data_IF_606157943329
#
_entry.id   IF_606157943329
#
_cell.length_a   1.000
_cell.length_b   1.000
_cell.length_c   1.000
_cell.angle_alpha   90.00
_cell.angle_beta   90.00
_cell.angle_gamma   90.00
#
_symmetry.space_group_name_H-M   'P 1'
#
loop_
_entity.id
_entity.type
_entity.pdbx_description
1 polymer ?
#
# COMPACT_ATOMS: atom_id res chain seq x y z
N UNK A 1 34.68 12.62 -15.77
CA UNK A 1 34.52 11.23 -15.04
C UNK A 1 33.46 10.33 -15.17
N UNK A 2 33.96 9.42 -15.98
CA UNK A 2 32.72 8.20 -15.83
C UNK A 2 32.87 7.40 -14.51
N UNK A 3 31.51 7.75 -13.58
CA UNK A 3 31.83 6.72 -12.69
C UNK A 3 31.37 4.91 -12.91
N UNK A 4 32.08 4.52 -12.60
CA UNK A 4 32.07 2.81 -12.63
C UNK A 4 30.65 2.77 -12.52
N UNK A 5 29.79 1.80 -14.06
CA UNK A 5 28.51 1.96 -13.64
C UNK A 5 27.88 0.70 -13.36
N UNK A 6 29.24 0.06 -12.75
CA UNK A 6 28.68 -1.12 -11.61
C UNK A 6 28.73 -0.73 -9.62
N UNK A 7 29.54 0.54 -9.41
CA UNK A 7 29.68 1.61 -8.18
C UNK A 7 28.36 2.11 -8.04
N UNK A 8 27.50 2.41 -9.19
CA UNK A 8 26.60 3.60 -8.99
C UNK A 8 25.35 2.91 -9.27
N UNK A 9 25.00 1.22 -9.25
CA UNK A 9 23.75 0.46 -9.55
C UNK A 9 22.95 1.01 -8.23
N UNK A 10 23.29 0.46 -7.07
CA UNK A 10 22.63 0.84 -5.60
C UNK A 10 22.34 2.35 -5.55
N UNK A 11 22.72 2.87 -6.22
CA UNK A 11 22.67 4.23 -5.95
C UNK A 11 21.22 4.58 -6.98
N UNK A 12 21.53 4.36 -8.52
CA UNK A 12 20.02 4.40 -9.40
C UNK A 12 19.08 3.72 -8.57
N UNK A 13 19.52 2.40 -8.11
CA UNK A 13 18.44 1.45 -7.45
C UNK A 13 17.33 2.54 -6.91
N UNK A 14 17.86 2.85 -5.70
CA UNK A 14 17.62 3.70 -4.54
C UNK A 14 16.66 4.76 -5.07
N UNK A 15 17.38 5.66 -6.24
CA UNK A 15 16.52 7.08 -6.90
C UNK A 15 15.23 6.54 -7.61
N UNK A 16 15.68 5.35 -8.33
CA UNK A 16 14.26 4.74 -9.02
C UNK A 16 13.11 4.00 -8.03
N UNK A 17 13.29 3.86 -6.73
CA UNK A 17 12.53 3.34 -6.00
C UNK A 17 11.94 4.37 -5.26
N UNK A 18 12.84 5.51 -4.71
CA UNK A 18 12.25 6.96 -4.07
C UNK A 18 11.33 7.90 -5.05
N UNK A 19 11.50 7.69 -6.49
CA UNK A 19 10.81 8.15 -7.34
C UNK A 19 9.26 7.40 -7.70
N UNK A 20 9.88 6.12 -7.38
CA UNK A 20 8.36 5.35 -7.51
C UNK A 20 7.50 5.84 -6.25
N UNK A 21 8.27 5.54 -5.45
CA UNK A 21 7.51 5.95 -4.25
C UNK A 21 6.91 7.14 -4.22
N UNK A 22 7.45 8.16 -4.46
CA UNK A 22 6.71 9.85 -5.01
C UNK A 22 5.90 9.87 -5.62
N UNK A 23 5.62 8.83 -6.68
CA UNK A 23 4.64 8.93 -8.33
C UNK A 23 3.26 8.25 -7.48
N UNK A 24 3.43 6.87 -6.87
CA UNK A 24 2.47 6.93 -5.87
C UNK A 24 1.74 7.52 -4.65
N UNK A 25 2.83 8.15 -4.49
CA UNK A 25 2.38 9.46 -3.31
C UNK A 25 1.23 10.38 -4.25
N UNK A 26 1.32 10.55 -5.42
CA UNK A 26 1.26 11.84 -6.00
C UNK A 26 -0.02 11.31 -6.71
N UNK A 27 -0.23 10.09 -7.29
CA UNK A 27 -1.19 9.18 -7.67
C UNK A 27 -2.34 8.85 -6.55
N UNK A 28 -1.85 8.45 -5.29
CA UNK A 28 -2.89 8.37 -4.07
C UNK A 28 -3.54 9.84 -3.81
N UNK A 29 -2.89 10.92 -3.67
CA UNK A 29 -3.76 12.11 -3.75
C UNK A 29 -4.71 12.58 -5.11
N UNK A 30 -4.63 11.94 -6.09
CA UNK A 30 -5.10 12.37 -7.35
C UNK A 30 -6.09 11.39 -7.07
N UNK A 31 -6.26 10.24 -6.68
CA UNK A 31 -6.62 9.10 -6.53
C UNK A 31 -7.97 9.65 -5.42
N UNK A 32 -7.51 10.21 -4.34
CA UNK A 32 -8.32 10.88 -3.36
C UNK A 32 -9.18 11.69 -3.86
N UNK A 33 -8.87 13.11 -4.10
CA UNK A 33 -9.57 13.33 -5.30
C UNK A 33 -10.78 12.86 -6.13
N UNK A 34 -10.53 12.23 -7.40
CA UNK A 34 -11.34 11.48 -7.88
C UNK A 34 -12.39 11.10 -7.42
N UNK A 35 -12.45 9.86 -5.75
CA UNK A 35 -13.08 9.12 -5.27
C UNK A 35 -13.87 10.25 -4.64
N UNK A 36 -13.40 11.02 -3.97
CA UNK A 36 -14.23 12.21 -3.03
C UNK A 36 -15.08 12.97 -4.15
N UNK A 37 -15.04 13.11 -4.79
CA UNK A 37 -15.51 13.92 -5.99
C UNK A 37 -16.66 12.89 -6.68
N UNK A 38 -16.43 11.16 -6.47
CA UNK A 38 -17.71 10.84 -6.61
C UNK A 38 -17.54 10.26 -7.97
N UNK A 39 -16.24 10.06 -8.96
CA UNK A 39 -16.28 9.84 -10.21
C UNK A 39 -16.13 8.28 -10.52
N UNK A 40 -16.31 7.54 -9.89
CA UNK A 40 -16.10 6.07 -8.87
C UNK A 40 -17.81 5.28 -9.12
N UNK A 41 -18.15 4.06 -9.20
CA UNK A 41 -18.71 3.75 -8.80
C UNK A 41 -18.88 3.34 -7.31
N UNK A 42 -20.19 3.46 -6.39
CA UNK A 42 -19.92 2.91 -5.17
C UNK A 42 -20.93 3.93 -4.24
N UNK A 43 -19.96 4.44 -3.10
CA UNK A 43 -21.55 5.38 -1.98
C UNK A 43 -21.72 6.11 -2.75
N UNK A 44 -23.45 6.72 -2.00
CA UNK A 44 -24.06 7.68 -2.33
C UNK A 44 -22.98 9.01 -2.24
N UNK A 45 -23.31 10.00 -3.03
CA UNK A 45 -22.66 11.23 -3.03
C UNK A 45 -22.60 11.95 -1.74
N UNK A 46 -23.20 11.87 -0.95
CA UNK A 46 -22.75 13.28 -0.11
C UNK A 46 -22.28 13.04 1.02
N UNK A 47 -21.78 11.68 1.16
CA UNK A 47 -20.82 11.61 2.10
C UNK A 47 -19.24 10.64 1.86
N UNK A 48 -18.91 10.71 0.58
CA UNK A 48 -17.62 9.94 -0.30
C UNK A 48 -16.88 10.89 0.64
N UNK A 49 -16.54 12.21 0.39
CA UNK A 49 -15.20 12.95 1.11
C UNK A 49 -15.04 12.57 2.40
N UNK A 50 -16.15 12.67 2.99
CA UNK A 50 -16.15 12.39 4.39
C UNK A 50 -15.37 10.67 4.60
N UNK A 51 -16.07 9.61 3.85
CA UNK A 51 -15.89 8.36 4.07
C UNK A 51 -13.81 8.38 3.35
N UNK A 52 -13.77 9.12 2.54
CA UNK A 52 -12.35 9.17 2.22
C UNK A 52 -11.31 9.62 3.08
N UNK A 53 -11.79 10.15 3.45
CA UNK A 53 -11.13 11.01 4.85
C UNK A 53 -11.24 10.59 6.26
N UNK A 54 -12.29 9.83 6.20
CA UNK A 54 -12.17 8.57 7.47
C UNK A 54 -11.24 7.64 6.77
N UNK A 55 -10.70 7.50 5.92
CA UNK A 55 -9.87 6.31 5.47
C UNK A 55 -8.43 6.24 5.43
N UNK A 56 -7.71 5.52 6.25
CA UNK A 56 -6.43 5.80 5.79
C UNK A 56 -5.98 4.44 5.08
N UNK A 57 -4.73 4.95 4.17
CA UNK A 57 -4.53 3.87 3.05
C UNK A 57 -3.14 3.99 3.37
N UNK A 58 -1.90 2.95 3.35
CA UNK A 58 -0.87 2.50 2.98
C UNK A 58 -0.35 1.88 1.82
N UNK A 59 0.88 2.23 1.16
CA UNK A 59 1.42 1.53 -0.01
C UNK A 59 2.35 1.06 0.31
N UNK A 60 2.63 -0.68 0.50
CA UNK A 60 3.62 -1.27 0.93
C UNK A 60 4.78 -1.60 -0.05
N UNK A 61 5.90 -1.27 -0.55
CA UNK A 61 6.53 -1.76 -1.85
C UNK A 61 7.53 -3.14 -1.15
N UNK A 62 7.16 -3.89 -2.16
CA UNK A 62 7.68 -5.74 -2.04
C UNK A 62 9.27 -5.54 -3.01
N UNK A 63 9.41 -6.54 -3.21
CA UNK A 63 10.79 -6.97 -3.95
C UNK A 63 11.33 -6.05 -4.42
N UNK A 64 12.10 -5.91 -5.52
CA UNK A 64 13.26 -4.32 -5.50
C UNK A 64 12.51 -3.04 -5.20
N UNK A 65 11.79 -2.99 -5.21
CA UNK A 65 10.71 -1.56 -5.04
C UNK A 65 11.21 -1.19 -3.44
N UNK A 66 10.37 -2.28 -2.52
CA UNK A 66 11.06 -2.56 -0.85
C UNK A 66 12.30 -2.56 -0.54
N UNK A 67 13.01 -2.82 -1.43
CA UNK A 67 14.24 -3.25 -0.87
C UNK A 67 15.38 -1.73 -1.32
N UNK A 68 14.45 -0.76 -2.29
CA UNK A 68 15.19 0.26 -3.00
C UNK A 68 16.17 -0.81 -3.95
N UNK A 69 16.14 -1.54 -4.99
CA UNK A 69 17.08 -2.09 -5.71
C UNK A 69 16.00 -2.14 -6.96
N UNK A 70 14.80 -0.73 -7.03
CA UNK A 70 14.37 -1.26 -8.82
C UNK A 70 15.36 -0.44 -9.80
N UNK A 71 15.33 -1.76 -10.85
CA UNK A 71 15.64 -1.05 -11.89
C UNK A 71 14.81 -0.20 -13.39
N UNK A 72 15.08 0.31 -13.64
CA UNK A 72 14.85 0.52 -15.09
C UNK A 72 13.28 0.44 -15.88
N UNK A 73 14.05 -1.10 -15.89
CA UNK A 73 12.68 -1.72 -16.57
C UNK A 73 12.16 -3.35 -15.48
N UNK A 74 11.33 -2.86 -14.50
CA UNK A 74 11.05 -3.71 -13.32
C UNK A 74 9.83 -3.34 -12.87
N UNK A 75 9.16 -4.07 -12.69
CA UNK A 75 7.71 -3.56 -12.32
C UNK A 75 7.51 -3.33 -10.86
N UNK A 76 6.69 -2.41 -10.14
CA UNK A 76 6.74 -1.66 -8.91
C UNK A 76 5.94 -2.60 -8.22
N UNK A 77 6.24 -3.63 -7.43
CA UNK A 77 5.35 -4.58 -6.69
C UNK A 77 5.44 -3.94 -5.29
N UNK A 78 3.48 -3.86 -4.99
CA UNK A 78 3.31 -3.08 -3.99
C UNK A 78 2.44 -3.96 -3.54
N UNK A 79 1.85 -3.77 -1.96
CA UNK A 79 0.42 -4.44 -1.66
C UNK A 79 -0.01 -3.20 -0.69
N UNK A 80 -1.49 -3.20 -0.79
CA UNK A 80 -1.95 -2.08 -0.07
C UNK A 80 -2.79 -2.73 1.38
N UNK A 81 -2.87 -1.82 2.58
CA UNK A 81 -3.27 -1.42 3.84
C UNK A 81 -4.75 -0.67 3.55
N UNK A 82 -5.16 -1.15 4.84
CA UNK A 82 -6.38 0.24 4.83
C UNK A 82 -6.89 -0.30 6.31
N UNK A 83 -7.10 1.03 7.07
CA UNK A 83 -7.61 1.15 8.09
C UNK A 83 -8.83 2.13 8.24
N UNK A 84 -9.68 2.67 9.34
CA UNK A 84 -10.24 3.64 9.61
C UNK A 84 -8.96 3.91 10.01
N UNK A 85 -9.36 5.93 10.30
CA UNK A 85 -8.51 6.98 10.54
C UNK A 85 -8.91 7.06 11.98
N UNK A 86 -7.98 6.16 13.54
CA UNK A 86 -8.46 6.66 14.44
C UNK A 86 -8.19 8.07 14.75
N UNK A 87 -9.95 8.31 15.53
CA UNK A 87 -9.93 10.08 15.86
C UNK A 87 -8.73 9.98 16.66
N UNK A 88 -7.80 11.14 16.51
CA UNK A 88 -7.10 11.59 17.37
C UNK A 88 -7.42 12.38 18.79
N UNK A 89 -6.75 11.32 20.13
CA UNK A 89 -7.43 11.53 21.30
C UNK A 89 -7.42 13.16 21.56
N UNK A 90 -8.29 14.01 21.05
CA UNK A 90 -8.67 15.29 21.34
C UNK A 90 -8.94 15.49 22.92
N UNK A 91 -7.95 16.13 24.08
CA UNK A 91 -8.67 16.03 25.41
C UNK A 91 -9.84 17.06 25.54
N UNK A 92 -10.06 17.55 24.74
CA UNK A 92 -11.51 18.97 24.85
C UNK A 92 -12.77 18.64 23.78
N UNK A 93 -13.41 17.32 23.70
CA UNK A 93 -14.70 17.02 22.72
C UNK A 93 -15.56 18.04 23.86
N UNK A 94 -15.57 19.62 23.69
CA UNK A 94 -16.69 20.00 24.17
C UNK A 94 -17.01 21.11 23.58
N UNK A 95 -17.12 21.28 22.36
CA UNK A 95 -18.32 22.44 21.39
C UNK A 95 -19.61 21.26 20.97
N UNK A 96 -20.32 21.57 21.33
CA UNK A 96 -22.16 21.13 20.44
C UNK A 96 -21.91 22.10 19.05
N UNK A 97 -22.16 20.83 18.22
CA UNK A 97 -21.92 21.15 16.93
C UNK A 97 -21.13 20.41 16.33
N UNK A 98 -20.46 19.94 16.34
CA UNK A 98 -19.40 18.69 15.18
C UNK A 98 -20.18 17.63 14.92
N UNK A 99 -20.68 17.03 14.25
CA UNK A 99 -20.64 15.86 13.71
C UNK A 99 -19.54 14.59 14.11
N UNK A 100 -20.36 13.64 14.91
CA UNK A 100 -19.07 12.58 15.03
C UNK A 100 -18.51 12.31 13.91
N UNK A 101 -17.46 12.02 14.11
CA UNK A 101 -16.59 11.61 12.89
C UNK A 101 -16.93 10.50 12.42
N UNK A 102 -17.51 9.62 10.97
CA UNK A 102 -17.35 8.49 10.21
C UNK A 102 -16.24 7.69 10.93
N UNK A 103 -17.19 6.56 11.13
CA UNK A 103 -16.68 5.61 11.69
C UNK A 103 -17.13 4.47 10.57
N UNK A 104 -15.78 4.01 10.11
CA UNK A 104 -16.05 3.06 8.65
C UNK A 104 -15.86 1.62 9.44
N UNK A 105 -16.62 0.35 8.56
CA UNK A 105 -16.76 -0.64 9.41
C UNK A 105 -15.79 -1.89 7.78
N UNK A 106 -15.01 -2.58 8.24
CA UNK A 106 -14.00 -3.31 7.57
C UNK A 106 -14.75 -3.36 6.16
N UNK A 107 -15.53 -3.99 5.59
CA UNK A 107 -16.13 -3.84 4.56
C UNK A 107 -16.35 -2.80 3.62
N UNK A 108 -16.72 -1.33 4.48
CA UNK A 108 -16.30 0.36 4.09
C UNK A 108 -14.98 0.58 3.72
N UNK A 109 -14.30 0.17 4.28
CA UNK A 109 -12.47 -0.17 4.35
C UNK A 109 -12.07 -0.49 3.15
N UNK A 110 -12.74 -2.03 2.75
CA UNK A 110 -12.42 -2.62 1.93
C UNK A 110 -13.40 -1.99 0.51
N UNK A 111 -14.02 -1.11 0.61
CA UNK A 111 -15.12 -0.79 -0.51
C UNK A 111 -14.10 0.44 -1.11
N UNK A 112 -14.18 1.37 -0.39
CA UNK A 112 -13.53 2.81 -0.91
C UNK A 112 -11.86 2.72 -1.15
N UNK A 113 -11.16 1.36 -0.19
CA UNK A 113 -9.73 1.33 -0.49
C UNK A 113 -10.16 0.94 -1.82
N UNK A 114 -10.45 -0.41 -2.29
CA UNK A 114 -10.55 -0.87 -3.70
C UNK A 114 -10.80 0.29 -4.54
N UNK A 115 -11.42 1.10 -4.63
CA UNK A 115 -12.35 2.25 -5.36
C UNK A 115 -11.05 3.32 -5.69
N UNK A 116 -9.78 3.84 -4.49
CA UNK A 116 -8.60 4.33 -4.65
C UNK A 116 -7.71 3.62 -5.02
N UNK A 117 -7.34 2.49 -4.77
CA UNK A 117 -6.84 1.79 -5.50
C UNK A 117 -6.80 1.37 -7.57
N UNK A 118 -8.18 1.44 -7.69
CA UNK A 118 -8.64 1.52 -8.59
C UNK A 118 -8.06 2.92 -9.37
N UNK A 119 -8.19 4.10 -8.89
CA UNK A 119 -8.19 5.65 -9.05
C UNK A 119 -6.72 5.79 -9.68
N UNK A 120 -5.86 5.02 -8.44
CA UNK A 120 -4.62 5.47 -8.43
C UNK A 120 -3.96 4.79 -9.71
N UNK A 121 -3.82 3.28 -9.79
CA UNK A 121 -3.76 3.07 -10.79
C UNK A 121 -3.68 3.38 -12.33
N UNK A 122 -5.43 4.00 -11.84
CA UNK A 122 -5.78 4.47 -13.50
C UNK A 122 -4.44 6.10 -13.53
N UNK A 123 -3.90 6.65 -12.68
CA UNK A 123 -3.28 7.85 -12.79
C UNK A 123 -2.00 7.54 -12.59
N UNK A 124 -1.48 6.45 -12.55
CA UNK A 124 0.18 5.49 -13.09
C UNK A 124 0.07 4.87 -14.56
N UNK A 125 -0.95 4.51 -14.49
CA UNK A 125 -0.85 3.84 -16.03
C UNK A 125 -2.05 3.35 -17.21
N UNK A 126 -3.37 4.46 -16.76
CA UNK A 126 -4.36 4.85 -17.77
C UNK A 126 -3.54 5.22 -18.86
N UNK A 127 -4.43 5.20 -20.31
CA UNK A 127 -4.32 5.81 -21.29
C UNK A 127 -3.83 7.38 -21.69
N UNK A 128 -2.15 7.68 -21.55
CA UNK A 128 -1.59 8.88 -21.72
C UNK A 128 -0.76 9.09 -23.09
N UNK A 129 -0.59 9.86 -23.62
CA UNK A 129 0.31 10.10 -24.72
C UNK A 129 1.41 9.89 -24.27
N UNK A 130 2.35 9.51 -23.60
CA UNK A 130 3.62 9.34 -22.95
C UNK A 130 3.31 7.63 -22.30
N UNK A 131 3.89 6.54 -22.52
CA UNK A 131 3.90 5.27 -21.91
C UNK A 131 3.69 5.61 -20.29
N UNK A 132 3.34 4.35 -19.60
CA UNK A 132 3.87 4.53 -18.62
C UNK A 132 5.55 4.12 -17.71
N UNK A 133 5.80 4.93 -17.11
CA UNK A 133 6.77 4.87 -16.35
C UNK A 133 7.22 3.51 -16.06
N UNK A 134 6.40 2.66 -15.41
CA UNK A 134 6.38 1.96 -14.74
C UNK A 134 5.06 0.65 -14.40
N UNK A 135 4.80 -0.84 -14.32
CA UNK A 135 3.66 -1.20 -14.24
C UNK A 135 3.66 -1.45 -12.93
N UNK A 136 2.64 -1.45 -12.05
CA UNK A 136 2.02 -1.33 -10.53
C UNK A 136 1.35 -2.59 -10.17
N UNK A 137 1.94 -3.63 -9.91
CA UNK A 137 1.55 -5.09 -9.56
C UNK A 137 1.64 -5.30 -8.22
N UNK A 138 -0.01 -5.47 -8.01
CA UNK A 138 -0.49 -6.13 -6.93
C UNK A 138 -0.61 -7.69 -6.20
N UNK A 139 0.46 -8.13 -7.24
CA UNK A 139 -0.04 -9.84 -7.19
C UNK A 139 0.99 -11.14 -6.09
N UNK A 140 1.78 -9.89 -5.32
CA UNK A 140 2.26 -10.55 -4.04
C UNK A 140 1.40 -9.91 -3.08
N UNK A 141 0.30 -9.81 -2.92
CA UNK A 141 -0.17 -10.04 -1.84
C UNK A 141 -1.02 -11.54 -1.54
N UNK A 142 -1.40 -11.30 -0.59
CA UNK A 142 -2.63 -13.03 0.10
C UNK A 142 -3.26 -13.57 -0.94
N UNK A 143 -2.94 -14.62 -1.35
CA UNK A 143 -4.37 -15.35 -2.66
C UNK A 143 -4.09 -14.79 -3.93
N UNK A 144 -2.57 -13.88 -4.22
CA UNK A 144 -2.59 -13.37 -5.44
C UNK A 144 -3.53 -12.33 -5.92
N UNK A 145 -3.94 -12.75 -7.03
CA UNK A 145 -5.27 -11.97 -7.97
C UNK A 145 -6.36 -12.51 -7.51
N UNK A 146 -6.44 -13.80 -7.15
CA UNK A 146 -7.99 -13.99 -6.65
C UNK A 146 -8.00 -13.44 -4.92
N UNK A 147 -7.42 -12.99 -3.74
CA UNK A 147 -7.34 -12.18 -3.14
C UNK A 147 -7.79 -11.05 -3.21
N UNK A 148 -8.80 -10.04 -2.44
CA UNK A 148 -8.45 -8.97 -2.16
C UNK A 148 -8.22 -8.08 -2.44
N UNK A 149 -7.97 -7.13 -3.01
CA UNK A 149 -7.10 -6.24 -3.30
C UNK A 149 -6.58 -5.47 -2.49
N UNK A 150 -6.98 -4.84 -1.19
CA UNK A 150 -6.72 -4.15 0.01
C UNK A 150 -7.35 -5.08 0.89
N UNK A 151 -6.68 -5.04 2.06
CA UNK A 151 -6.56 -5.62 3.26
C UNK A 151 -6.45 -5.09 4.36
N UNK A 152 -7.13 -5.14 5.71
CA UNK A 152 -6.48 -4.57 6.42
C UNK A 152 -5.53 -5.06 7.51
N UNK A 153 -4.77 -4.87 8.29
CA UNK A 153 -3.67 -5.38 9.55
C UNK A 153 -4.10 -6.51 9.96
N UNK A 154 -5.45 -6.74 10.35
CA UNK A 154 -5.53 -7.53 11.06
C UNK A 154 -6.21 -8.95 9.61
N UNK A 155 -6.56 -8.56 8.94
CA UNK A 155 -6.35 -9.79 7.99
C UNK A 155 -5.31 -10.14 7.64
N UNK A 156 -4.49 -8.94 7.08
CA UNK A 156 -3.19 -10.20 6.67
C UNK A 156 -2.41 -10.90 8.07
N UNK A 157 -2.50 -10.21 9.16
CA UNK A 157 -2.08 -11.24 9.87
C UNK A 157 -2.68 -12.53 10.44
N UNK A 158 -3.93 -12.34 10.13
CA UNK A 158 -4.35 -13.37 10.37
C UNK A 158 -4.13 -15.07 8.80
N UNK A 159 -4.19 -14.34 7.87
CA UNK A 159 -3.35 -14.99 6.78
C UNK A 159 -2.51 -15.54 7.00
N UNK A 160 -1.70 -14.73 7.88
CA UNK A 160 -0.02 -15.25 7.35
C UNK A 160 0.36 -16.00 8.58
N UNK A 161 -0.43 -16.61 9.64
CA UNK A 161 -0.84 -17.35 10.78
C UNK A 161 -1.13 -18.51 10.16
N UNK A 162 -1.80 -18.42 9.30
CA UNK A 162 -2.77 -19.96 9.12
C UNK A 162 -2.57 -20.19 7.44
N UNK A 163 -2.05 -19.46 6.70
CA UNK A 163 -2.31 -20.16 5.22
C UNK A 163 -1.02 -19.92 4.36
N UNK A 164 -0.42 -18.57 4.54
CA UNK A 164 0.86 -18.22 4.24
C UNK A 164 2.21 -19.19 4.09
N UNK A 165 2.53 -19.45 3.02
CA UNK A 165 3.44 -20.42 2.48
C UNK A 165 4.57 -19.87 2.34
N UNK A 166 6.07 -20.44 2.67
CA UNK A 166 7.15 -20.06 2.95
C UNK A 166 8.40 -19.11 1.61
N UNK A 167 7.79 -18.66 0.58
CA UNK A 167 7.76 -18.00 -0.33
C UNK A 167 7.11 -16.42 -0.26
N UNK A 168 6.22 -16.62 0.37
CA UNK A 168 5.31 -15.27 0.90
C UNK A 168 6.12 -14.48 1.81
N UNK A 169 7.16 -15.62 2.97
CA UNK A 169 7.49 -14.89 3.78
C UNK A 169 8.55 -14.06 2.98
N UNK A 170 9.44 -15.04 2.09
CA UNK A 170 10.64 -14.50 1.86
C UNK A 170 10.13 -13.19 1.27
N UNK A 171 9.54 -12.94 0.51
CA UNK A 171 8.49 -11.81 -0.16
C UNK A 171 8.33 -10.10 1.05
N UNK A 172 7.77 -11.26 1.50
CA UNK A 172 8.32 -10.22 3.18
C UNK A 172 9.61 -9.16 3.62
N UNK A 173 10.26 -10.24 3.01
CA UNK A 173 11.67 -9.62 3.79
C UNK A 173 12.18 -8.49 2.88
N UNK A 174 11.64 -8.10 2.21
CA UNK A 174 12.06 -6.65 1.67
C UNK A 174 11.06 -5.63 1.64
N UNK A 175 10.17 -5.97 2.80
CA UNK A 175 8.72 -5.01 2.47
C UNK A 175 8.46 -4.27 3.71
N UNK A 176 8.32 -2.95 2.88
CA UNK A 176 9.09 -1.42 3.08
C UNK A 176 7.83 -0.77 2.95
N UNK A 177 6.82 0.11 3.85
CA UNK A 177 6.33 1.06 3.26
C UNK A 177 6.51 2.54 2.57
N UNK A 178 6.21 2.84 1.93
CA UNK A 178 6.38 3.64 0.72
C UNK A 178 5.56 5.12 0.27
N UNK A 179 4.08 4.88 0.86
CA UNK A 179 3.74 6.04 0.09
C UNK A 179 2.11 5.87 1.34
N UNK A 180 1.35 7.12 1.32
CA UNK A 180 0.61 7.18 2.07
C UNK A 180 0.17 7.21 3.47
N UNK A 181 -0.61 6.57 3.92
CA UNK A 181 -0.43 7.06 5.74
C UNK A 181 0.79 6.10 6.54
N UNK A 182 1.85 7.02 6.96
CA UNK A 182 2.93 6.65 7.35
C UNK A 182 2.81 5.62 8.59
N UNK A 183 1.86 5.85 9.70
CA UNK A 183 1.41 5.65 10.56
C UNK A 183 0.58 4.20 10.27
N UNK A 184 0.18 3.79 9.84
CA UNK A 184 -0.23 2.62 9.40
C UNK A 184 0.43 1.59 8.45
N UNK A 185 1.49 2.25 7.61
CA UNK A 185 2.77 1.39 7.32
C UNK A 185 3.31 0.51 8.32
N UNK A 186 3.73 1.80 8.92
CA UNK A 186 4.46 1.32 10.50
C UNK A 186 4.06 0.34 11.14
N UNK A 187 2.68 0.57 11.92
CA UNK A 187 1.99 -0.45 12.19
C UNK A 187 1.47 -1.80 11.39
N UNK A 188 1.65 -1.95 10.08
CA UNK A 188 1.65 -3.33 9.04
C UNK A 188 2.71 -3.98 9.04
N UNK A 189 4.03 -3.10 9.30
CA UNK A 189 5.22 -3.45 9.49
C UNK A 189 5.64 -4.17 10.75
N UNK A 190 5.32 -3.83 12.18
CA UNK A 190 5.37 -4.14 12.94
C UNK A 190 5.12 -5.78 13.29
N UNK A 191 3.09 -5.54 12.72
CA UNK A 191 2.31 -6.26 12.73
C UNK A 191 2.93 -7.90 12.01
N UNK A 192 3.76 -7.84 10.68
CA UNK A 192 4.16 -8.92 10.07
C UNK A 192 5.80 -9.31 10.24
N UNK A 193 6.38 -8.33 11.20
CA UNK A 193 7.82 -8.90 11.27
C UNK A 193 8.00 -9.51 12.04
N UNK A 194 7.24 -10.30 13.22
CA UNK A 194 7.47 -11.67 13.87
C UNK A 194 7.49 -12.57 13.16
N UNK A 195 6.45 -12.87 11.93
CA UNK A 195 6.43 -13.89 11.42
C UNK A 195 7.33 -14.06 10.09
N UNK A 196 8.42 -13.24 9.67
CA UNK A 196 9.31 -13.05 8.83
C UNK A 196 10.31 -13.94 9.42
N UNK A 197 10.60 -13.44 10.68
CA UNK A 197 11.46 -14.06 11.60
C UNK A 197 11.71 -14.98 12.29
N UNK A 198 10.29 -15.79 12.43
CA UNK A 198 9.52 -17.16 12.99
C UNK A 198 10.00 -17.99 11.63
N UNK A 199 9.74 -17.45 10.60
CA UNK A 199 9.61 -18.39 9.39
C UNK A 199 11.33 -18.52 8.84
N UNK A 200 11.96 -17.57 8.80
CA UNK A 200 13.28 -17.22 8.57
C UNK A 200 13.93 -18.63 9.74
N UNK A 201 13.60 -18.95 10.48
CA UNK A 201 14.25 -20.12 11.75
C UNK A 201 13.80 -21.57 11.38
N UNK A 202 13.06 -21.91 10.21
CA UNK A 202 12.49 -22.60 9.38
C UNK A 202 13.46 -23.48 8.59
N UNK A 203 13.69 -24.81 8.62
CA UNK A 203 15.02 -25.54 7.99
C UNK A 203 15.01 -25.47 6.26
N UNK A 204 13.55 -25.07 6.23
CA UNK A 204 13.09 -25.33 4.39
C UNK A 204 12.64 -23.86 3.83
N UNK A 205 13.17 -22.67 4.93
CA UNK A 205 12.90 -21.17 4.62
C UNK A 205 14.59 -21.09 2.74
N UNK A 206 15.32 -21.69 3.11
CA UNK A 206 16.26 -21.39 1.84
C UNK A 206 15.68 -22.26 0.77
N UNK A 207 15.35 -23.20 0.95
CA UNK A 207 15.48 -24.20 -0.17
C UNK A 207 14.02 -24.21 -0.93
N UNK A 208 12.95 -23.39 -0.63
CA UNK A 208 11.56 -23.17 -1.03
C UNK A 208 11.72 -22.61 -2.30
#
# INVERSE_FOLDING_TARGET
CCEDPVEMMPTIGRHLADLAAAALEGALAIARTEVAEGLGPGLAAPRRGEAVDALDLAIIGMGKCGARELNYISDVDVVYVVAPVEPAATPNAGTEGESAPLKLTENECSTIGTELVHALTRAIMGPAPEPALWEVDANLRPEGKDGPLVRTVESYVQYYKRWAENWEFQALLKARPIAGSAQLGARYARAIDPFVWESAARESFVES
#
